data_IF_918877309002
#
_entry.id   IF_918877309002
#
_cell.length_a   1.000
_cell.length_b   1.000
_cell.length_c   1.000
_cell.angle_alpha   90.00
_cell.angle_beta   90.00
_cell.angle_gamma   90.00
#
_symmetry.space_group_name_H-M   'P 1'
#
loop_
_entity.id
_entity.type
_entity.pdbx_description
1 polymer ?
#
# COMPACT_ATOMS: atom_id res chain seq x y z
N UNK A 1 -35.47 -13.12 -24.51
CA UNK A 1 -34.99 -12.27 -23.22
C UNK A 1 -33.89 -12.53 -22.59
N UNK A 2 -33.08 -11.89 -22.15
CA UNK A 2 -32.44 -11.95 -20.61
C UNK A 2 -31.02 -12.22 -20.90
N UNK A 3 -30.06 -11.63 -22.08
CA UNK A 3 -29.02 -11.49 -22.07
C UNK A 3 -28.49 -10.29 -21.61
N UNK A 4 -28.96 -9.48 -20.87
CA UNK A 4 -28.10 -8.18 -20.11
C UNK A 4 -28.33 -8.42 -18.53
N UNK A 5 -29.27 -9.57 -17.82
CA UNK A 5 -29.78 -9.22 -16.33
C UNK A 5 -28.45 -9.45 -15.85
N UNK A 6 -27.10 -9.92 -16.27
CA UNK A 6 -26.37 -10.64 -15.42
C UNK A 6 -25.17 -9.19 -15.40
N UNK A 7 -25.32 -7.94 -16.57
CA UNK A 7 -24.94 -7.11 -16.12
C UNK A 7 -25.22 -5.87 -15.23
N UNK A 8 -26.81 -5.83 -15.18
CA UNK A 8 -27.14 -4.96 -14.21
C UNK A 8 -27.29 -5.25 -13.10
N UNK A 9 -26.30 -7.13 -12.99
CA UNK A 9 -26.78 -7.25 -11.76
C UNK A 9 -24.53 -7.14 -11.17
N UNK A 10 -24.16 -7.26 -11.89
CA UNK A 10 -22.41 -7.06 -11.76
C UNK A 10 -22.65 -4.87 -12.00
N UNK A 11 -23.42 -4.25 -12.17
CA UNK A 11 -23.52 -3.13 -11.99
C UNK A 11 -23.82 -2.53 -10.62
N UNK A 12 -25.38 -3.41 -9.82
CA UNK A 12 -25.27 -2.84 -8.78
C UNK A 12 -24.50 -3.93 -7.85
N UNK A 13 -23.84 -5.21 -8.23
CA UNK A 13 -22.77 -5.56 -7.54
C UNK A 13 -21.75 -4.41 -7.00
N UNK A 14 -21.17 -3.64 -8.73
CA UNK A 14 -20.30 -2.65 -7.49
C UNK A 14 -20.57 -1.55 -7.19
N UNK A 15 -21.70 -0.98 -7.59
CA UNK A 15 -22.18 0.28 -7.00
C UNK A 15 -22.77 -0.26 -5.76
N UNK A 16 -22.57 -1.18 -5.16
CA UNK A 16 -23.01 -1.18 -3.37
C UNK A 16 -21.84 -1.22 -2.94
N UNK A 17 -20.85 -2.19 -3.75
CA UNK A 17 -19.24 -2.36 -3.09
C UNK A 17 -18.64 -0.83 -2.97
N UNK A 18 -18.76 0.20 -4.17
CA UNK A 18 -18.11 1.62 -4.15
C UNK A 18 -18.62 2.45 -3.03
N UNK A 19 -20.25 2.33 -2.58
CA UNK A 19 -20.90 2.85 -1.65
C UNK A 19 -20.28 2.14 0.01
N UNK A 20 -19.95 0.83 -0.68
CA UNK A 20 -20.03 0.42 1.11
C UNK A 20 -17.73 0.67 1.45
N UNK A 21 -16.98 0.73 0.28
CA UNK A 21 -15.93 1.10 0.20
C UNK A 21 -15.90 2.94 0.91
N UNK A 22 -16.92 3.80 0.29
CA UNK A 22 -17.28 5.08 0.66
C UNK A 22 -17.50 5.35 2.17
N UNK A 23 -18.59 4.05 2.21
CA UNK A 23 -19.01 4.22 3.51
C UNK A 23 -17.93 3.97 4.93
N UNK A 24 -17.09 2.39 4.48
CA UNK A 24 -15.75 2.69 5.13
C UNK A 24 -14.81 3.08 4.99
N UNK A 25 -14.42 4.14 4.05
CA UNK A 25 -13.68 5.02 4.23
C UNK A 25 -14.04 6.25 5.19
N UNK A 26 -15.47 6.85 4.97
CA UNK A 26 -16.32 7.41 6.29
C UNK A 26 -16.27 7.03 7.59
N UNK A 27 -16.36 5.71 7.73
CA UNK A 27 -16.40 5.10 9.03
C UNK A 27 -15.01 4.81 9.45
N UNK A 28 -13.57 4.93 9.38
CA UNK A 28 -12.55 5.10 9.52
C UNK A 28 -12.71 6.40 9.74
N UNK A 29 -12.81 7.48 9.38
CA UNK A 29 -12.51 8.75 9.37
C UNK A 29 -13.15 9.48 10.73
N UNK A 30 -14.71 8.62 10.85
CA UNK A 30 -15.42 8.64 12.10
C UNK A 30 -15.00 8.05 13.22
N UNK A 31 -14.25 7.07 13.54
CA UNK A 31 -13.22 5.84 14.30
C UNK A 31 -12.03 6.84 14.49
N UNK A 32 -11.92 7.87 13.84
CA UNK A 32 -10.89 8.34 14.57
C UNK A 32 -11.06 9.35 15.35
N UNK A 33 -11.97 10.01 15.81
CA UNK A 33 -12.76 10.54 17.02
C UNK A 33 -12.87 9.88 18.25
N UNK A 34 -12.19 8.61 18.42
CA UNK A 34 -12.67 7.50 19.40
C UNK A 34 -11.66 6.85 19.80
N UNK A 35 -10.32 6.81 18.70
CA UNK A 35 -9.45 6.03 18.89
C UNK A 35 -7.91 6.67 19.93
N UNK A 36 -7.14 5.86 20.35
CA UNK A 36 -6.23 6.45 21.46
C UNK A 36 -5.15 7.45 20.28
N UNK A 37 -5.07 8.61 20.59
CA UNK A 37 -4.20 9.70 20.11
C UNK A 37 -2.81 8.89 18.95
N UNK A 38 -2.54 7.90 19.41
CA UNK A 38 -1.49 7.24 18.50
C UNK A 38 -2.52 6.59 17.19
N UNK A 39 -3.28 5.72 17.00
CA UNK A 39 -4.11 5.08 16.15
C UNK A 39 -4.73 6.35 15.15
N UNK A 40 -5.19 7.38 15.77
CA UNK A 40 -5.44 8.79 14.89
C UNK A 40 -4.15 9.08 13.72
N UNK A 41 -3.00 9.37 14.54
CA UNK A 41 -1.56 10.00 14.46
C UNK A 41 -1.47 8.61 13.22
N UNK A 42 -1.70 7.89 13.48
CA UNK A 42 -0.98 7.00 12.81
C UNK A 42 -2.15 6.53 11.02
N UNK A 43 -3.48 6.77 11.42
CA UNK A 43 -4.48 6.21 10.44
C UNK A 43 -3.92 8.20 9.14
N UNK A 44 -3.64 9.28 10.04
CA UNK A 44 -3.77 10.28 8.76
C UNK A 44 -2.27 10.13 8.90
N UNK A 45 -0.84 9.52 8.93
CA UNK A 45 0.06 9.03 8.30
C UNK A 45 -0.12 8.14 7.21
N UNK A 46 -0.68 7.51 6.90
CA UNK A 46 -1.00 6.23 6.46
C UNK A 46 -1.72 7.14 5.42
N UNK A 47 -2.66 7.28 5.50
CA UNK A 47 -4.14 8.18 4.52
C UNK A 47 -2.74 9.52 3.62
N UNK A 48 -2.31 9.76 4.57
CA UNK A 48 -1.65 11.57 4.07
C UNK A 48 -0.26 11.43 3.26
N UNK A 49 0.45 10.35 4.31
CA UNK A 49 1.81 10.70 3.35
C UNK A 49 2.44 9.35 3.00
N UNK A 50 2.13 8.13 3.35
CA UNK A 50 1.82 6.88 2.97
C UNK A 50 1.31 6.45 0.96
N UNK A 51 0.23 7.09 1.61
CA UNK A 51 -1.10 6.74 0.32
C UNK A 51 -0.36 7.92 -1.10
N UNK A 52 0.32 9.11 -0.71
CA UNK A 52 0.80 9.95 -1.48
C UNK A 52 1.97 9.59 -2.40
N UNK A 53 3.01 8.63 -1.17
CA UNK A 53 3.99 8.11 -1.64
C UNK A 53 3.87 7.54 -3.05
N UNK A 54 3.21 6.40 -2.45
CA UNK A 54 2.71 4.95 -3.45
C UNK A 54 2.09 5.25 -4.82
N UNK A 55 0.93 6.16 -4.60
CA UNK A 55 0.56 7.14 -5.54
C UNK A 55 1.22 7.63 -6.66
N UNK A 56 2.27 8.38 -6.62
CA UNK A 56 3.48 8.80 -7.22
C UNK A 56 4.04 7.79 -7.66
N UNK A 57 4.44 6.77 -7.27
CA UNK A 57 5.34 5.63 -7.48
C UNK A 57 4.48 4.79 -8.16
N UNK A 58 3.20 4.68 -8.42
CA UNK A 58 2.06 3.77 -8.91
C UNK A 58 2.38 4.66 -10.51
N UNK A 59 2.34 5.47 -10.67
CA UNK A 59 1.83 6.93 -11.66
C UNK A 59 3.21 6.90 -12.34
N UNK A 60 4.44 7.02 -12.25
CA UNK A 60 5.66 6.55 -12.66
C UNK A 60 6.06 5.60 -13.19
N UNK A 61 5.45 4.03 -12.34
CA UNK A 61 6.01 2.47 -12.86
C UNK A 61 4.57 2.35 -13.95
N UNK A 62 3.75 2.76 -13.89
CA UNK A 62 2.52 2.64 -14.73
C UNK A 62 2.79 3.37 -16.14
N UNK A 63 3.26 4.30 -16.17
CA UNK A 63 3.91 5.02 -17.53
C UNK A 63 5.10 4.03 -18.26
N UNK A 64 5.33 3.04 -16.94
CA UNK A 64 6.57 2.08 -18.28
C UNK A 64 5.89 0.73 -17.96
N UNK A 65 4.57 0.75 -18.63
CA UNK A 65 3.76 -0.31 -18.70
C UNK A 65 3.84 -1.31 -17.60
N UNK A 66 4.08 -1.25 -15.76
CA UNK A 66 3.96 -2.08 -14.61
C UNK A 66 2.19 -1.67 -14.31
N UNK A 67 2.04 -3.25 -13.87
CA UNK A 67 0.82 -3.26 -13.38
C UNK A 67 1.37 -3.11 -11.94
N UNK A 68 0.16 -2.07 -11.32
CA UNK A 68 0.19 -1.41 -9.81
C UNK A 68 -0.54 -1.46 -9.08
N UNK A 69 -0.87 -1.98 -8.04
CA UNK A 69 -2.11 -2.01 -6.91
C UNK A 69 -1.23 -1.09 -5.42
N UNK A 70 -1.68 0.28 -5.49
CA UNK A 70 -1.67 0.42 -3.60
C UNK A 70 -2.90 0.46 -2.93
N UNK A 71 -2.98 -0.39 -1.49
CA UNK A 71 -4.31 -0.64 -0.80
C UNK A 71 -3.30 0.51 0.45
N UNK A 72 -4.16 1.21 1.56
CA UNK A 72 -3.72 1.75 2.27
C UNK A 72 -4.84 1.79 3.40
N UNK A 73 -4.64 1.61 4.61
CA UNK A 73 -5.61 1.09 5.77
C UNK A 73 -5.04 2.52 7.01
N UNK A 74 -6.04 2.22 7.97
CA UNK A 74 -5.42 3.36 9.37
C UNK A 74 -4.15 2.86 10.09
N UNK A 75 -3.45 1.40 9.17
CA UNK A 75 -2.32 0.92 10.23
C UNK A 75 -1.23 0.37 9.15
N UNK A 76 -1.57 0.93 7.77
CA UNK A 76 -0.64 0.29 7.05
C UNK A 76 -1.18 0.83 6.15
N UNK A 77 0.03 0.74 4.68
CA UNK A 77 0.45 0.76 3.60
C UNK A 77 0.68 -0.73 2.73
N UNK A 78 0.37 -1.11 1.22
CA UNK A 78 0.53 -1.75 0.32
C UNK A 78 1.20 -1.49 -0.60
N UNK A 79 2.00 -1.70 -1.56
CA UNK A 79 2.17 -1.90 -3.42
C UNK A 79 2.74 -2.69 -3.51
N UNK A 80 1.91 -3.51 -4.53
CA UNK A 80 2.44 -4.36 -5.19
C UNK A 80 2.79 -4.02 -6.89
N UNK A 81 3.57 -4.76 -7.50
CA UNK A 81 4.15 -4.24 -8.70
C UNK A 81 4.56 -5.31 -9.38
N UNK A 82 3.88 -5.30 -10.84
CA UNK A 82 3.99 -7.00 -11.73
C UNK A 82 4.50 -5.68 -13.04
N UNK A 83 5.13 -7.04 -13.89
CA UNK A 83 5.41 -6.86 -15.47
C UNK A 83 5.27 -8.01 -16.24
N UNK A 84 4.41 -8.36 -16.71
CA UNK A 84 3.76 -10.13 -17.54
C UNK A 84 3.42 -10.77 -16.27
N UNK A 85 4.24 -11.73 -16.22
CA UNK A 85 4.33 -12.72 -15.33
C UNK A 85 5.35 -12.57 -13.88
N UNK A 86 5.57 -11.91 -14.00
CA UNK A 86 6.76 -11.51 -12.85
C UNK A 86 6.58 -10.50 -11.74
N UNK A 87 6.68 -10.79 -10.35
CA UNK A 87 6.28 -9.88 -9.46
C UNK A 87 7.57 -9.15 -9.26
N UNK A 88 7.44 -8.01 -9.31
CA UNK A 88 9.01 -6.97 -9.36
C UNK A 88 8.85 -6.54 -7.82
N UNK A 89 7.79 -6.25 -7.39
CA UNK A 89 7.50 -6.06 -5.92
C UNK A 89 6.00 -5.99 -5.14
N UNK A 90 6.34 -6.66 -4.01
CA UNK A 90 5.60 -7.04 -3.09
C UNK A 90 6.24 -5.96 -1.79
N UNK A 91 5.38 -4.77 -0.75
CA UNK A 91 6.07 -3.95 0.03
C UNK A 91 5.29 -3.24 1.20
N UNK A 92 5.27 -3.69 2.48
CA UNK A 92 4.20 -2.80 2.77
C UNK A 92 4.78 -1.66 4.17
N UNK A 93 4.75 -1.07 4.27
CA UNK A 93 4.42 0.01 5.57
C UNK A 93 3.69 -0.74 6.68
N UNK A 94 4.04 -1.08 7.96
CA UNK A 94 3.07 -0.81 8.68
C UNK A 94 3.66 -0.36 10.26
N UNK A 95 2.63 0.01 11.12
CA UNK A 95 2.81 0.52 12.28
C UNK A 95 2.73 -0.34 13.24
N UNK A 96 3.61 -0.09 14.56
CA UNK A 96 3.35 -0.47 16.15
C UNK A 96 3.85 -0.03 16.60
N UNK A 97 2.48 0.85 17.74
CA UNK A 97 2.69 2.50 18.40
C UNK A 97 3.37 3.22 17.79
N UNK A 98 4.01 4.36 17.63
CA UNK A 98 4.64 4.79 16.82
C UNK A 98 5.67 5.29 15.89
N UNK A 99 6.08 3.91 15.53
CA UNK A 99 7.27 3.32 15.09
C UNK A 99 6.25 2.55 14.04
N UNK A 100 7.39 3.03 12.73
CA UNK A 100 6.81 2.34 11.13
C UNK A 100 7.94 1.36 10.96
N UNK A 101 7.67 0.72 10.29
CA UNK A 101 8.52 -0.81 9.64
C UNK A 101 7.81 -1.00 8.81
N UNK A 102 9.01 -1.81 7.64
CA UNK A 102 8.78 -2.16 6.04
C UNK A 102 8.31 -3.79 6.29
N UNK A 103 7.88 -4.26 5.17
CA UNK A 103 7.33 -5.96 5.41
C UNK A 103 7.98 -5.95 3.38
N UNK A 104 8.63 -6.62 3.34
CA UNK A 104 9.18 -7.03 2.08
C UNK A 104 8.64 -8.28 1.40
N UNK A 105 8.06 -9.00 0.72
CA UNK A 105 7.50 -10.38 0.32
C UNK A 105 8.36 -10.47 -1.09
N UNK A 106 8.85 -11.72 -0.80
CA UNK A 106 9.56 -12.47 -2.38
C UNK A 106 9.61 -13.81 -2.15
N UNK A 107 9.89 -14.34 -3.03
CA UNK A 107 10.42 -15.67 -3.48
C UNK A 107 11.77 -16.01 -4.24
N UNK A 108 12.05 -16.92 -2.91
CA UNK A 108 13.67 -17.08 -3.11
C UNK A 108 13.27 -19.00 -2.90
N UNK A 109 14.19 -19.69 -4.38
CA UNK A 109 14.00 -20.68 -4.58
C UNK A 109 12.68 -21.48 -4.25
N UNK A 110 11.90 -20.78 -4.99
CA UNK A 110 10.28 -21.22 -5.30
C UNK A 110 9.59 -21.63 -3.64
N UNK A 111 10.32 -20.85 -3.22
CA UNK A 111 9.28 -20.74 -1.21
C UNK A 111 9.32 -18.74 -1.10
N UNK A 112 8.21 -18.49 -0.71
CA UNK A 112 7.88 -16.86 -0.27
C UNK A 112 8.32 -17.32 1.28
N UNK A 113 9.10 -15.64 0.52
CA UNK A 113 9.26 -15.23 2.21
C UNK A 113 9.38 -13.84 2.81
N UNK A 114 9.87 -13.26 3.62
CA UNK A 114 9.56 -12.16 4.01
C UNK A 114 10.42 -11.79 4.83
N UNK A 115 11.14 -10.51 4.73
CA UNK A 115 11.96 -9.66 5.30
C UNK A 115 11.36 -8.29 5.64
N UNK A 116 11.69 -7.94 7.43
CA UNK A 116 11.28 -6.86 7.81
C UNK A 116 12.69 -5.69 8.12
N UNK A 117 12.14 -4.49 8.24
CA UNK A 117 13.01 -3.91 8.27
C UNK A 117 12.25 -2.24 8.13
N UNK A 118 13.37 -1.86 8.45
CA UNK A 118 13.89 -0.12 8.52
C UNK A 118 13.64 0.58 7.40
N UNK A 119 12.96 2.06 7.24
CA UNK A 119 13.58 2.68 6.05
C UNK A 119 14.41 3.66 6.16
N UNK A 120 14.84 3.89 7.63
CA UNK A 120 16.33 4.52 8.08
C UNK A 120 16.50 3.50 9.16
N UNK A 121 17.91 3.13 9.47
CA UNK A 121 18.46 1.96 9.44
C UNK A 121 18.84 2.44 11.73
N UNK A 122 18.43 3.41 11.77
CA UNK A 122 18.00 3.89 13.59
C UNK A 122 17.21 3.96 14.15
N UNK A 123 16.62 2.81 14.05
CA UNK A 123 15.03 2.18 14.77
C UNK A 123 14.01 3.97 15.01
N UNK A 124 14.09 4.81 14.24
CA UNK A 124 13.54 6.17 14.54
C UNK A 124 12.67 6.55 13.68
N UNK A 125 12.01 5.51 13.18
CA UNK A 125 10.84 5.72 11.94
C UNK A 125 9.64 6.12 12.24
N UNK A 126 9.39 6.98 12.95
CA UNK A 126 7.85 7.31 13.31
C UNK A 126 7.25 8.25 12.19
N UNK A 127 5.70 8.33 12.63
CA UNK A 127 5.20 9.21 11.63
C UNK A 127 5.67 10.51 11.62
N UNK A 128 6.25 11.41 12.53
CA UNK A 128 6.75 12.28 13.22
C UNK A 128 8.21 12.60 11.63
N UNK A 129 8.74 11.75 11.32
CA UNK A 129 10.58 11.71 11.13
C UNK A 129 10.76 11.19 9.83
N UNK A 130 9.29 10.38 9.03
CA UNK A 130 9.27 9.96 7.74
C UNK A 130 8.43 10.74 6.77
N UNK A 131 9.14 11.12 6.11
CA UNK A 131 8.48 11.86 4.83
C UNK A 131 8.28 11.46 3.43
N UNK A 132 7.01 11.59 3.14
CA UNK A 132 7.14 11.15 1.52
C UNK A 132 7.97 10.74 0.53
N UNK A 133 8.90 11.70 0.71
CA UNK A 133 10.22 11.29 -0.11
C UNK A 133 10.96 10.19 0.00
N UNK A 134 11.11 10.16 1.59
CA UNK A 134 12.13 8.83 2.32
C UNK A 134 11.59 7.81 1.88
N UNK A 135 9.80 7.15 1.82
CA UNK A 135 9.58 6.28 1.61
C UNK A 135 9.47 6.02 0.61
N UNK A 136 9.78 7.00 -1.10
CA UNK A 136 9.66 6.85 -2.06
C UNK A 136 10.78 6.63 -2.57
N UNK A 137 11.93 7.05 -1.75
CA UNK A 137 13.44 6.68 -2.21
C UNK A 137 13.72 5.20 -1.72
N UNK A 138 13.01 4.79 -0.56
CA UNK A 138 13.08 3.74 -0.03
C UNK A 138 12.73 2.57 -0.95
N UNK A 139 11.69 2.83 -1.26
CA UNK A 139 10.95 1.84 -2.23
C UNK A 139 10.90 1.74 -3.37
N UNK A 140 11.70 2.93 -3.85
CA UNK A 140 12.18 2.50 -5.63
C UNK A 140 13.53 1.70 -5.02
N UNK A 141 14.56 1.99 -4.22
CA UNK A 141 15.94 1.24 -4.10
C UNK A 141 15.67 -0.07 -4.20
N UNK A 142 14.51 -0.99 -3.12
CA UNK A 142 13.63 -2.32 -2.98
C UNK A 142 13.36 -2.62 -4.29
N UNK A 143 12.96 -2.02 -5.49
CA UNK A 143 12.54 -2.38 -6.58
C UNK A 143 13.01 -2.47 -7.50
N UNK A 144 13.80 -1.85 -7.80
CA UNK A 144 15.03 -1.42 -8.55
C UNK A 144 16.58 -2.79 -8.16
N UNK A 145 16.52 -2.88 -7.13
CA UNK A 145 16.85 -4.07 -6.60
C UNK A 145 16.61 -5.30 -6.91
N UNK A 146 15.26 -5.43 -6.70
CA UNK A 146 14.72 -6.85 -6.79
C UNK A 146 14.55 -6.90 -8.77
N UNK A 147 14.12 -6.16 -9.19
CA UNK A 147 14.34 -6.17 -10.75
C UNK A 147 15.60 -6.53 -11.43
N UNK A 148 16.79 -6.26 -10.77
CA UNK A 148 18.16 -6.62 -10.98
C UNK A 148 18.12 -8.08 -10.43
N UNK A 149 17.47 -8.13 -9.57
CA UNK A 149 18.44 -9.90 -8.95
C UNK A 149 17.42 -10.98 -9.82
N UNK A 150 16.10 -10.31 -9.82
CA UNK A 150 14.84 -11.32 -11.11
C UNK A 150 15.01 -11.41 -12.69
N UNK A 151 15.98 -11.08 -12.68
CA UNK A 151 16.42 -10.35 -14.16
C UNK A 151 17.88 -11.62 -14.80
#
# INVERSE_FOLDING_TARGET
>A
MSDDKWKQDLDAFFEAQEQEDKRKEQEAIANLNNESKEAAEAATFFHTVAKAAFEEIATQLKQHGRMVWVNVTNNSAHIRVEYGDVHELNFTLRARGRIVYTIERFNQDGKAQSREGFIDRAFNDTFSNLTQDKIIRHTLERYKDNVRRSR
#
